data_IF_782242750649
#
_entry.id   IF_782242750649
#
_cell.length_a   1.000
_cell.length_b   1.000
_cell.length_c   1.000
_cell.angle_alpha   90.00
_cell.angle_beta   90.00
_cell.angle_gamma   90.00
#
_symmetry.space_group_name_H-M   'P 1'
#
loop_
_entity.id
_entity.type
_entity.pdbx_description
1 polymer ?
#
# COMPACT_ATOMS: atom_id res chain seq x y z
N UNK A 1 -6.65 8.96 12.62
CA UNK A 1 -6.30 8.02 11.52
C UNK A 1 -7.25 6.81 11.55
N UNK A 2 -7.65 6.37 10.36
CA UNK A 2 -8.55 5.22 10.25
C UNK A 2 -7.77 3.93 10.45
N UNK A 3 -8.51 2.83 10.61
CA UNK A 3 -7.89 1.51 10.78
C UNK A 3 -7.36 0.96 9.44
N UNK A 4 -7.65 1.69 8.35
CA UNK A 4 -7.23 1.27 7.01
C UNK A 4 -5.72 1.18 6.92
N UNK A 5 -4.99 2.07 7.60
CA UNK A 5 -3.52 2.04 7.54
C UNK A 5 -3.02 0.69 8.03
N UNK A 6 -3.62 0.19 9.11
CA UNK A 6 -3.24 -1.12 9.64
C UNK A 6 -3.56 -2.20 8.61
N UNK A 7 -4.73 -2.08 7.98
CA UNK A 7 -5.18 -3.02 6.97
C UNK A 7 -4.23 -3.03 5.78
N UNK A 8 -3.82 -1.83 5.37
CA UNK A 8 -2.90 -1.67 4.24
C UNK A 8 -1.51 -2.16 4.60
N UNK A 9 -1.07 -1.89 5.83
CA UNK A 9 0.24 -2.38 6.27
C UNK A 9 0.23 -3.89 6.29
N UNK A 10 -0.85 -4.46 6.81
CA UNK A 10 -0.98 -5.89 6.91
C UNK A 10 -1.17 -6.51 5.54
N UNK A 11 -1.90 -5.79 4.67
CA UNK A 11 -2.15 -6.24 3.31
C UNK A 11 -0.84 -6.22 2.52
N UNK A 12 -0.06 -5.17 2.75
CA UNK A 12 1.22 -5.01 2.07
C UNK A 12 2.22 -6.05 2.60
N UNK A 13 2.27 -6.18 3.92
CA UNK A 13 3.14 -7.14 4.57
C UNK A 13 2.74 -8.57 4.15
N UNK A 14 1.44 -8.82 4.17
CA UNK A 14 0.90 -10.14 3.81
C UNK A 14 1.10 -10.44 2.32
N UNK A 15 0.76 -9.46 1.47
CA UNK A 15 0.90 -9.64 0.03
C UNK A 15 2.36 -9.83 -0.36
N UNK A 16 3.25 -9.01 0.22
CA UNK A 16 4.69 -9.12 -0.06
C UNK A 16 5.34 -10.25 0.75
N UNK A 17 4.60 -10.80 1.72
CA UNK A 17 5.12 -11.88 2.56
C UNK A 17 6.45 -11.48 3.22
N UNK A 18 6.45 -10.28 3.82
CA UNK A 18 7.66 -9.80 4.51
C UNK A 18 7.95 -10.69 5.72
N UNK A 19 9.23 -10.99 5.95
CA UNK A 19 9.63 -11.83 7.07
C UNK A 19 9.94 -11.00 8.31
N UNK A 20 9.47 -11.48 9.46
CA UNK A 20 9.70 -10.79 10.74
C UNK A 20 9.22 -9.34 10.69
N UNK A 21 8.20 -9.08 9.87
CA UNK A 21 7.64 -7.73 9.73
C UNK A 21 6.12 -7.76 9.91
N UNK A 22 5.63 -6.85 10.75
CA UNK A 22 4.20 -6.72 11.02
C UNK A 22 3.82 -5.25 10.90
N UNK A 23 2.51 -4.98 10.89
CA UNK A 23 2.02 -3.61 10.76
C UNK A 23 2.70 -2.66 11.75
N UNK A 24 3.05 -3.17 12.93
CA UNK A 24 3.71 -2.36 13.95
C UNK A 24 5.14 -1.97 13.53
N UNK A 25 5.84 -2.92 12.89
CA UNK A 25 7.22 -2.69 12.46
C UNK A 25 7.34 -1.61 11.38
N UNK A 26 6.34 -1.52 10.51
CA UNK A 26 6.36 -0.53 9.42
C UNK A 26 5.46 0.67 9.75
N UNK A 27 6.05 1.86 9.68
CA UNK A 27 5.32 3.09 9.93
C UNK A 27 4.41 3.39 8.74
N UNK A 28 3.27 4.04 9.00
CA UNK A 28 2.31 4.35 7.95
C UNK A 28 2.97 5.19 6.85
N UNK A 29 3.80 6.15 7.26
CA UNK A 29 4.51 7.01 6.32
C UNK A 29 5.85 6.41 5.85
N UNK A 30 6.19 5.20 6.33
CA UNK A 30 7.45 4.55 5.96
C UNK A 30 7.50 4.32 4.43
N UNK A 31 8.57 4.72 3.73
CA UNK A 31 8.67 4.52 2.24
C UNK A 31 8.61 3.04 1.85
N UNK A 32 7.64 2.70 0.98
CA UNK A 32 7.50 1.32 0.50
C UNK A 32 8.63 0.98 -0.49
N UNK A 33 8.97 1.97 -1.32
CA UNK A 33 10.02 1.82 -2.33
C UNK A 33 11.34 2.47 -1.89
N UNK A 34 11.50 2.65 -0.56
CA UNK A 34 12.70 3.27 -0.02
C UNK A 34 13.44 2.33 0.92
N UNK A 35 13.83 2.88 2.07
CA UNK A 35 14.56 2.11 3.09
C UNK A 35 13.69 0.98 3.64
N UNK A 36 12.40 1.25 3.80
CA UNK A 36 11.47 0.26 4.34
C UNK A 36 11.44 -1.04 3.55
N UNK A 37 10.31 -1.31 2.90
CA UNK A 37 10.14 -2.54 2.12
C UNK A 37 11.10 -2.59 0.94
N UNK A 38 11.32 -1.44 0.29
CA UNK A 38 12.20 -1.38 -0.87
C UNK A 38 11.60 -2.16 -2.04
N UNK A 39 10.28 -2.04 -2.20
CA UNK A 39 9.56 -2.75 -3.25
C UNK A 39 9.96 -2.25 -4.63
N UNK A 40 9.66 -3.08 -5.64
CA UNK A 40 9.95 -2.73 -7.03
C UNK A 40 8.64 -2.49 -7.77
N UNK A 41 8.75 -1.96 -9.00
CA UNK A 41 7.56 -1.67 -9.79
C UNK A 41 6.69 -2.91 -9.99
N UNK A 42 7.34 -4.08 -10.11
CA UNK A 42 6.60 -5.33 -10.27
C UNK A 42 5.75 -5.58 -9.02
N UNK A 43 6.33 -5.27 -7.84
CA UNK A 43 5.61 -5.43 -6.58
C UNK A 43 4.44 -4.48 -6.51
N UNK A 44 4.63 -3.26 -7.01
CA UNK A 44 3.58 -2.24 -7.01
C UNK A 44 2.37 -2.73 -7.79
N UNK A 45 2.61 -3.42 -8.90
CA UNK A 45 1.51 -3.96 -9.69
C UNK A 45 0.81 -5.08 -8.92
N UNK A 46 1.60 -5.92 -8.24
CA UNK A 46 1.02 -7.02 -7.47
C UNK A 46 0.19 -6.47 -6.31
N UNK A 47 0.72 -5.45 -5.65
CA UNK A 47 0.04 -4.82 -4.53
C UNK A 47 -1.19 -4.06 -5.01
N UNK A 48 -0.99 -3.26 -6.05
CA UNK A 48 -2.08 -2.47 -6.63
C UNK A 48 -3.18 -3.37 -7.15
N UNK A 49 -2.78 -4.46 -7.77
CA UNK A 49 -3.72 -5.44 -8.30
C UNK A 49 -4.48 -6.09 -7.14
N UNK A 50 -3.74 -6.41 -6.08
CA UNK A 50 -4.34 -7.02 -4.89
C UNK A 50 -5.31 -6.01 -4.27
N UNK A 51 -4.90 -4.75 -4.26
CA UNK A 51 -5.73 -3.67 -3.75
C UNK A 51 -6.98 -3.53 -4.60
N UNK A 52 -6.78 -3.70 -5.91
CA UNK A 52 -7.86 -3.64 -6.87
C UNK A 52 -8.86 -4.76 -6.60
N UNK A 53 -8.34 -5.94 -6.29
CA UNK A 53 -9.22 -7.09 -5.99
C UNK A 53 -9.92 -6.90 -4.64
N UNK A 54 -9.19 -6.35 -3.67
CA UNK A 54 -9.71 -6.15 -2.31
C UNK A 54 -10.77 -5.05 -2.19
N UNK A 55 -10.57 -3.91 -2.87
CA UNK A 55 -11.53 -2.80 -2.77
C UNK A 55 -11.91 -2.20 -4.13
N UNK A 56 -11.61 -2.91 -5.22
CA UNK A 56 -11.93 -2.41 -6.57
C UNK A 56 -11.28 -1.03 -6.77
N UNK A 57 -10.05 -0.89 -6.27
CA UNK A 57 -9.32 0.37 -6.37
C UNK A 57 -8.70 0.48 -7.77
N UNK A 58 -9.17 1.48 -8.52
CA UNK A 58 -8.65 1.70 -9.86
C UNK A 58 -7.39 2.55 -9.76
N UNK A 59 -6.26 1.87 -9.51
CA UNK A 59 -4.97 2.53 -9.38
C UNK A 59 -4.06 2.18 -10.55
N UNK A 60 -3.40 3.21 -11.09
CA UNK A 60 -2.49 3.03 -12.21
C UNK A 60 -1.06 2.87 -11.70
N UNK A 61 -0.74 1.67 -11.23
CA UNK A 61 0.60 1.39 -10.68
C UNK A 61 1.68 1.78 -11.68
N UNK A 62 1.41 1.57 -12.97
CA UNK A 62 2.35 1.94 -14.02
C UNK A 62 2.54 3.47 -13.99
N UNK A 63 1.43 4.19 -13.79
CA UNK A 63 1.46 5.65 -13.74
C UNK A 63 2.13 6.16 -12.48
N UNK A 64 2.87 7.26 -12.63
CA UNK A 64 3.57 7.88 -11.51
C UNK A 64 2.57 8.42 -10.48
N UNK A 65 1.33 8.71 -10.91
CA UNK A 65 0.31 9.23 -9.99
C UNK A 65 0.06 8.21 -8.88
N UNK A 66 -0.03 6.94 -9.27
CA UNK A 66 -0.23 5.87 -8.30
C UNK A 66 1.02 5.77 -7.44
N UNK A 67 2.19 5.90 -8.09
CA UNK A 67 3.45 5.86 -7.38
C UNK A 67 3.48 6.98 -6.33
N UNK A 68 2.88 8.13 -6.68
CA UNK A 68 2.81 9.26 -5.74
C UNK A 68 2.00 8.87 -4.51
N UNK A 69 0.91 8.11 -4.73
CA UNK A 69 0.08 7.67 -3.60
C UNK A 69 0.61 6.38 -2.96
N UNK A 70 1.57 5.74 -3.62
CA UNK A 70 2.17 4.50 -3.11
C UNK A 70 3.49 4.76 -2.39
N UNK A 71 3.79 6.03 -2.08
CA UNK A 71 5.02 6.39 -1.39
C UNK A 71 5.05 5.70 -0.03
N UNK A 72 3.90 5.71 0.66
CA UNK A 72 3.77 5.07 1.97
C UNK A 72 2.31 4.70 2.21
N UNK A 73 2.06 3.94 3.28
CA UNK A 73 0.71 3.54 3.63
C UNK A 73 -0.16 4.77 3.86
N UNK A 74 0.40 5.84 4.42
CA UNK A 74 -0.38 7.05 4.69
C UNK A 74 -1.04 7.51 3.38
N UNK A 75 -0.27 7.48 2.29
CA UNK A 75 -0.80 7.86 0.98
C UNK A 75 -1.78 6.82 0.46
N UNK A 76 -1.46 5.54 0.67
CA UNK A 76 -2.34 4.44 0.23
C UNK A 76 -3.69 4.55 0.92
N UNK A 77 -3.64 4.91 2.20
CA UNK A 77 -4.84 5.11 2.99
C UNK A 77 -5.64 6.23 2.35
N UNK A 78 -4.96 7.29 1.91
CA UNK A 78 -5.65 8.42 1.27
C UNK A 78 -6.38 7.94 0.02
N UNK A 79 -5.75 7.05 -0.74
CA UNK A 79 -6.36 6.52 -1.96
C UNK A 79 -7.50 5.54 -1.66
N UNK A 80 -7.15 4.43 -1.01
CA UNK A 80 -8.09 3.37 -0.68
C UNK A 80 -9.21 3.90 0.23
N UNK A 81 -8.85 4.64 1.29
CA UNK A 81 -9.87 5.19 2.20
C UNK A 81 -10.77 6.14 1.44
N UNK A 82 -10.19 6.91 0.51
CA UNK A 82 -10.98 7.86 -0.27
C UNK A 82 -12.08 7.13 -1.02
N UNK A 83 -11.75 5.94 -1.53
CA UNK A 83 -12.73 5.13 -2.24
C UNK A 83 -13.70 4.45 -1.26
N UNK A 84 -13.22 4.20 -0.03
CA UNK A 84 -14.03 3.53 0.99
C UNK A 84 -15.24 4.40 1.35
N UNK A 85 -15.03 5.72 1.40
CA UNK A 85 -16.09 6.66 1.71
C UNK A 85 -17.17 6.62 0.63
N UNK A 86 -18.40 6.89 1.04
CA UNK A 86 -19.54 6.89 0.11
C UNK A 86 -19.62 5.58 -0.66
#
# INVERSE_FOLDING_TARGET
>A
MSNLADELKQMIIDVLALEDITIADIDTEAPLFGEGLGLDSIDALELGLALKKRYNIHLNAESDETKQHFKSIQSLVALVEAQQKS
#
